data_IF_589691186477
#
_entry.id   IF_589691186477
#
_cell.length_a   1.000
_cell.length_b   1.000
_cell.length_c   1.000
_cell.angle_alpha   90.00
_cell.angle_beta   90.00
_cell.angle_gamma   90.00
#
_symmetry.space_group_name_H-M   'P 1'
#
loop_
_entity.id
_entity.type
_entity.pdbx_description
1 polymer ?
#
# COMPACT_ATOMS: atom_id res chain seq x y z
N UNK A 1 4.20 -7.96 4.25
CA UNK A 1 5.20 -7.18 3.34
C UNK A 1 5.85 -6.53 3.81
N UNK A 2 6.00 -5.26 4.62
CA UNK A 2 6.92 -4.53 5.26
C UNK A 2 7.83 -5.07 5.56
N UNK A 3 7.39 -5.64 6.88
CA UNK A 3 8.30 -6.91 8.09
C UNK A 3 8.95 -7.22 7.59
N UNK A 4 8.45 -8.22 6.32
CA UNK A 4 9.08 -9.34 5.69
C UNK A 4 10.13 -8.67 4.38
N UNK A 5 10.04 -7.64 4.54
CA UNK A 5 11.33 -6.39 3.39
C UNK A 5 10.92 -7.13 2.09
N UNK A 6 9.82 -7.35 1.65
CA UNK A 6 9.31 -8.29 0.40
C UNK A 6 8.25 -7.55 0.16
N UNK A 7 8.42 -6.01 -0.61
CA UNK A 7 7.05 -4.88 -1.28
C UNK A 7 6.33 -5.16 -2.42
N UNK A 8 7.17 -6.29 -3.02
CA UNK A 8 6.93 -6.69 -4.41
C UNK A 8 5.31 -6.95 -4.47
N UNK A 9 4.52 -7.83 -3.52
CA UNK A 9 3.30 -7.83 -3.47
C UNK A 9 2.33 -7.02 -3.12
N UNK A 10 2.90 -5.77 -3.03
CA UNK A 10 2.10 -4.67 -2.94
C UNK A 10 1.62 -3.58 -4.38
N UNK A 11 2.58 -3.86 -5.06
CA UNK A 11 2.86 -3.43 -6.58
C UNK A 11 1.19 -3.52 -7.52
N UNK A 12 0.25 -4.14 -6.97
CA UNK A 12 -0.48 -3.87 -7.54
C UNK A 12 -1.74 -2.98 -7.42
N UNK A 13 -1.83 -2.53 -5.70
CA UNK A 13 -2.26 -1.54 -5.11
C UNK A 13 -1.75 0.04 -5.11
N UNK A 14 -0.95 0.23 -5.31
CA UNK A 14 0.07 1.54 -5.59
C UNK A 14 0.01 2.28 -6.84
N UNK A 15 0.18 3.35 -6.67
CA UNK A 15 0.78 4.14 -7.68
C UNK A 15 1.73 3.51 -8.18
N UNK A 16 2.50 4.33 -9.11
CA UNK A 16 4.52 3.95 -9.66
C UNK A 16 4.93 5.23 -8.61
N UNK A 17 4.53 6.18 -8.01
CA UNK A 17 4.98 7.11 -7.17
C UNK A 17 4.91 6.49 -5.84
N UNK A 18 4.06 6.51 -5.27
CA UNK A 18 3.95 5.72 -3.90
C UNK A 18 4.91 4.70 -3.26
N UNK A 19 4.60 3.15 -4.94
CA UNK A 19 5.65 2.01 -4.68
C UNK A 19 6.73 2.31 -4.60
N UNK A 20 7.28 3.32 -5.61
CA UNK A 20 8.70 3.82 -5.62
C UNK A 20 9.21 3.98 -4.05
N UNK A 21 8.48 5.24 -3.28
CA UNK A 21 8.28 5.72 -1.99
C UNK A 21 8.76 4.95 -1.63
N UNK A 22 7.88 4.00 -0.62
CA UNK A 22 7.65 3.01 -0.09
C UNK A 22 8.68 2.02 -0.09
N UNK A 23 9.49 1.84 -1.54
CA UNK A 23 10.62 0.93 -1.70
C UNK A 23 11.83 1.27 -1.11
N UNK A 24 11.93 2.80 -1.81
CA UNK A 24 13.12 3.44 -1.43
C UNK A 24 13.57 3.31 0.62
N UNK A 25 11.98 3.90 1.18
CA UNK A 25 12.22 3.34 2.35
C UNK A 25 12.47 2.29 3.18
N UNK A 26 12.25 1.12 2.26
CA UNK A 26 12.36 -0.61 2.91
C UNK A 26 13.90 -0.62 2.57
N UNK A 27 14.58 0.07 1.27
CA UNK A 27 15.55 -0.07 1.23
C UNK A 27 16.47 0.60 2.42
N UNK A 28 15.85 1.80 2.64
CA UNK A 28 17.05 2.17 3.65
C UNK A 28 17.27 1.07 5.25
N UNK A 29 16.36 0.69 5.37
CA UNK A 29 15.99 -0.42 6.46
C UNK A 29 17.09 -1.45 6.36
N UNK A 30 16.78 -2.30 4.82
CA UNK A 30 17.90 -3.22 4.03
C UNK A 30 19.16 -2.76 4.43
N UNK A 31 19.53 -1.39 4.19
CA UNK A 31 20.95 -0.72 3.87
C UNK A 31 21.75 -0.78 5.29
N UNK A 32 21.02 -0.17 6.20
CA UNK A 32 21.19 0.15 7.47
C UNK A 32 21.25 -1.52 8.37
N UNK A 33 21.06 -2.84 7.76
CA UNK A 33 21.07 -3.82 8.87
C UNK A 33 19.72 -3.88 9.41
N UNK A 34 18.75 -3.08 9.16
CA UNK A 34 17.37 -3.36 10.16
C UNK A 34 16.04 -4.06 9.88
N UNK A 35 15.28 -4.37 10.66
CA UNK A 35 14.10 -4.32 10.22
C UNK A 35 13.11 -3.70 10.98
N UNK A 36 11.96 -3.03 10.65
CA UNK A 36 11.00 -2.36 10.90
C UNK A 36 10.07 -3.89 11.35
N UNK A 37 9.18 -3.98 12.49
CA UNK A 37 8.52 -4.36 12.90
C UNK A 37 6.67 -4.16 13.23
N UNK A 38 5.70 -4.61 12.26
CA UNK A 38 4.55 -3.70 12.98
C UNK A 38 3.87 -5.13 13.26
N UNK A 39 3.70 -5.25 14.51
CA UNK A 39 2.39 -6.39 15.13
C UNK A 39 1.56 -5.47 15.55
N UNK A 40 0.54 -6.98 15.99
CA UNK A 40 -0.69 -6.61 16.44
C UNK A 40 -1.55 -5.34 15.47
N UNK A 41 -1.33 -5.19 14.29
CA UNK A 41 -1.99 -4.25 13.18
C UNK A 41 -3.47 -4.54 13.30
N UNK A 42 -4.18 -3.55 13.43
CA UNK A 42 -5.71 -3.79 13.76
C UNK A 42 -6.12 -2.02 13.41
N UNK A 43 -7.32 -2.45 12.46
CA UNK A 43 -8.33 -1.06 11.76
C UNK A 43 -9.07 -0.95 12.92
N UNK A 44 -9.16 0.19 13.67
CA UNK A 44 -10.17 0.28 14.64
C UNK A 44 -11.32 0.63 13.93
N UNK A 45 -11.30 1.99 13.03
CA UNK A 45 -12.43 2.71 12.61
C UNK A 45 -12.17 2.88 10.97
N UNK A 46 -12.83 3.23 10.20
CA UNK A 46 -12.10 4.08 8.84
C UNK A 46 -13.52 4.62 8.31
N UNK A 47 -13.43 5.90 7.78
CA UNK A 47 -14.45 6.58 7.20
C UNK A 47 -13.91 7.44 5.82
N UNK A 48 -14.64 8.10 5.02
CA UNK A 48 -14.64 8.82 3.97
C UNK A 48 -14.53 9.88 4.41
N UNK A 49 -12.91 10.62 3.98
CA UNK A 49 -12.88 11.62 4.90
C UNK A 49 -13.11 13.14 3.45
N UNK A 50 -12.56 12.62 2.21
CA UNK A 50 -12.86 13.67 1.53
C UNK A 50 -13.44 12.78 -0.18
N UNK A 51 -13.88 13.67 -1.02
CA UNK A 51 -14.36 13.49 -2.40
C UNK A 51 -13.70 14.61 -3.22
N UNK A 52 -13.02 14.21 -4.22
CA UNK A 52 -12.53 15.32 -4.90
C UNK A 52 -12.17 14.90 -6.54
N UNK A 53 -12.16 15.24 -7.43
CA UNK A 53 -11.52 15.26 -9.19
C UNK A 53 -10.68 16.25 -9.44
N UNK A 54 -9.91 16.16 -10.06
CA UNK A 54 -9.13 17.20 -11.17
C UNK A 54 -9.40 16.74 -12.88
N UNK A 55 -8.87 17.33 -13.59
CA UNK A 55 -8.91 17.10 -15.01
C UNK A 55 -9.16 15.57 -15.44
N UNK A 56 -8.30 14.94 -14.74
CA UNK A 56 -8.10 13.07 -15.48
C UNK A 56 -8.46 12.18 -14.27
N UNK A 57 -8.37 12.79 -12.79
CA UNK A 57 -8.62 11.28 -11.78
C UNK A 57 -9.53 11.90 -11.04
N UNK A 58 -10.49 10.81 -10.62
CA UNK A 58 -11.26 11.46 -9.24
C UNK A 58 -10.29 10.54 -8.04
N UNK A 59 -10.91 11.30 -7.04
CA UNK A 59 -9.97 10.44 -5.39
C UNK A 59 -11.19 10.53 -4.76
N UNK A 60 -11.06 9.50 -3.42
CA UNK A 60 -11.61 9.18 -2.25
C UNK A 60 -9.73 9.35 -1.03
N UNK A 61 -10.16 10.26 -0.61
CA UNK A 61 -9.44 9.99 0.63
C UNK A 61 -10.11 9.82 2.19
N UNK A 62 -9.47 8.66 2.85
CA UNK A 62 -9.64 7.59 3.76
C UNK A 62 -9.18 7.84 5.00
N UNK A 63 -9.86 8.51 5.61
CA UNK A 63 -8.93 8.39 7.33
C UNK A 63 -9.27 6.94 8.45
N UNK A 64 -7.95 6.40 8.52
CA UNK A 64 -8.51 5.38 8.77
C UNK A 64 -7.23 5.21 10.74
N UNK A 65 -8.16 4.63 11.60
CA UNK A 65 -7.67 4.61 12.82
C UNK A 65 -7.44 3.31 13.03
N UNK A 66 -6.02 3.22 13.84
CA UNK A 66 -5.33 1.79 13.55
C UNK A 66 -4.16 1.75 15.33
N UNK A 67 -4.50 0.31 15.09
CA UNK A 67 -3.36 0.25 16.60
C UNK A 67 -2.23 -0.71 16.00
N UNK A 68 -0.87 -0.11 16.40
CA UNK A 68 -0.25 -1.35 16.72
C UNK A 68 1.15 -1.65 17.63
N UNK A 69 2.17 -1.89 17.61
CA UNK A 69 3.09 -2.36 18.58
C UNK A 69 4.50 -1.81 16.70
N UNK A 70 5.05 -0.80 17.22
CA UNK A 70 5.66 -0.53 16.18
C UNK A 70 7.01 -0.23 16.69
N UNK A 71 8.24 -0.74 16.50
CA UNK A 71 9.79 -0.96 16.78
C UNK A 71 10.86 -1.69 15.98
N UNK A 72 12.12 -1.06 15.72
CA UNK A 72 12.99 -1.44 14.74
C UNK A 72 14.05 -2.14 15.52
N UNK A 73 14.46 -3.31 14.62
CA UNK A 73 15.55 -4.18 15.39
C UNK A 73 17.15 -4.45 14.39
N UNK A 74 17.75 -4.04 14.89
CA UNK A 74 19.38 -4.69 14.21
C UNK A 74 19.08 -6.23 14.09
N UNK A 75 19.40 -6.58 12.42
CA UNK A 75 19.51 -7.96 12.28
C UNK A 75 20.34 -8.90 12.89
N UNK A 76 21.77 -7.91 13.18
CA UNK A 76 23.28 -8.78 13.48
C UNK A 76 22.79 -9.05 14.67
N UNK A 77 22.66 -8.24 15.71
CA UNK A 77 22.53 -8.60 17.29
C UNK A 77 21.06 -8.85 17.87
N UNK A 78 19.82 -8.84 17.33
CA UNK A 78 18.66 -8.54 17.48
C UNK A 78 18.34 -7.70 18.46
N UNK A 79 19.12 -6.38 18.66
CA UNK A 79 18.74 -5.71 19.71
C UNK A 79 17.71 -4.64 18.73
N UNK A 80 16.93 -4.14 19.81
CA UNK A 80 15.44 -3.07 19.45
C UNK A 80 16.59 -1.94 19.35
N UNK A 81 16.57 -0.74 18.72
CA UNK A 81 16.95 0.50 18.55
C UNK A 81 16.35 1.44 18.14
N UNK A 82 14.99 1.40 17.87
CA UNK A 82 14.08 2.10 18.24
C UNK A 82 12.42 1.55 18.56
N UNK A 83 11.63 2.50 18.47
CA UNK A 83 10.28 2.16 18.91
C UNK A 83 9.89 1.47 20.25
N UNK A 84 9.04 0.13 20.79
CA UNK A 84 8.92 -0.52 21.81
C UNK A 84 8.34 -1.71 21.66
N UNK A 85 8.17 -2.88 22.22
CA UNK A 85 7.51 -3.79 21.85
C UNK A 85 6.91 -4.22 22.85
N UNK A 86 6.17 -3.04 22.82
CA UNK A 86 4.70 -3.69 24.60
C UNK A 86 3.86 -2.52 23.84
N UNK A 87 4.12 -1.51 23.76
CA UNK A 87 3.48 -0.11 23.81
C UNK A 87 2.91 -0.36 22.75
N UNK A 88 1.14 -0.27 22.91
CA UNK A 88 0.34 -0.50 21.24
C UNK A 88 -0.04 1.32 20.95
N UNK A 89 0.76 1.63 19.99
CA UNK A 89 0.45 3.01 19.47
C UNK A 89 -0.67 3.14 18.83
N UNK A 90 -1.59 3.83 18.80
CA UNK A 90 -2.99 4.82 18.04
C UNK A 90 -2.32 5.48 17.34
N UNK A 91 -3.04 5.46 15.63
CA UNK A 91 -2.91 6.21 14.80
C UNK A 91 -3.76 6.13 13.86
N UNK A 92 -3.48 7.70 13.49
CA UNK A 92 -4.32 7.59 12.31
C UNK A 92 -4.03 7.66 10.94
N UNK A 93 -4.50 7.18 10.10
CA UNK A 93 -3.77 6.95 8.61
C UNK A 93 -4.61 7.62 7.72
N UNK A 94 -3.83 8.69 6.95
CA UNK A 94 -4.50 9.34 5.61
C UNK A 94 -4.71 8.71 4.74
N UNK A 95 -5.28 8.12 4.06
CA UNK A 95 -5.12 7.24 2.58
C UNK A 95 -5.79 7.48 1.41
N UNK A 96 -5.25 7.97 0.00
CA UNK A 96 -5.96 8.69 -0.90
C UNK A 96 -5.56 7.58 -2.04
N UNK A 97 -7.00 7.43 -2.13
CA UNK A 97 -7.11 6.38 -3.52
C UNK A 97 -7.56 7.39 -4.76
N UNK A 98 -6.64 6.77 -6.02
CA UNK A 98 -6.86 7.37 -7.63
C UNK A 98 -7.64 6.37 -7.90
N UNK A 99 -8.53 7.10 -8.99
CA UNK A 99 -9.22 6.06 -10.60
C UNK A 99 -8.73 7.18 -11.59
N UNK A 100 -9.34 6.58 -12.86
CA UNK A 100 -9.64 7.45 -13.69
C UNK A 100 -10.73 7.90 -14.14
N UNK A 101 -11.39 9.22 -14.76
CA UNK A 101 -12.43 9.35 -14.35
C UNK A 101 -13.13 8.88 -15.50
N UNK A 102 -14.15 8.22 -15.37
CA UNK A 102 -14.99 7.08 -16.31
C UNK A 102 -15.03 6.24 -15.96
N UNK A 103 -13.77 5.64 -15.19
CA UNK A 103 -13.26 3.82 -15.42
C UNK A 103 -14.71 3.39 -13.53
N UNK A 104 -15.29 2.58 -14.19
CA UNK A 104 -16.97 1.48 -13.53
C UNK A 104 -15.97 0.60 -12.01
N UNK A 105 -16.52 0.63 -11.56
CA UNK A 105 -16.09 -1.02 -10.64
C UNK A 105 -16.93 -1.51 -11.01
N UNK A 106 -16.29 -3.04 -10.91
CA UNK A 106 -16.38 -4.09 -11.61
C UNK A 106 -17.45 -4.78 -10.70
N UNK A 107 -18.67 -4.79 -11.47
CA UNK A 107 -19.96 -5.41 -10.51
C UNK A 107 -19.18 -7.56 -10.12
N UNK A 108 -18.25 -7.96 -10.67
CA UNK A 108 -18.06 -8.81 -10.32
C UNK A 108 -16.35 -8.72 -9.23
N UNK A 109 -16.57 -8.99 -8.40
CA UNK A 109 -15.74 -8.78 -6.86
C UNK A 109 -14.34 -9.55 -6.90
N UNK A 110 -14.83 -11.14 -7.63
CA UNK A 110 -13.78 -11.84 -8.15
C UNK A 110 -12.82 -11.01 -9.38
N UNK A 111 -13.17 -10.28 -9.88
CA UNK A 111 -12.15 -9.29 -10.77
C UNK A 111 -11.00 -8.51 -10.32
N UNK A 112 -11.91 -7.80 -8.68
CA UNK A 112 -10.30 -7.07 -7.99
C UNK A 112 -9.33 -8.24 -7.30
N UNK A 113 -9.53 -9.37 -7.47
CA UNK A 113 -8.24 -10.40 -6.97
C UNK A 113 -6.71 -9.42 -7.28
N UNK A 114 -6.21 -10.04 -6.58
CA UNK A 114 -4.65 -9.43 -6.63
C UNK A 114 -4.16 -10.55 -7.69
N UNK A 115 -4.32 -11.56 -7.88
CA UNK A 115 -4.07 -12.63 -8.51
C UNK A 115 -4.66 -12.45 -9.50
N UNK A 116 -5.28 -12.15 -10.23
CA UNK A 116 -5.48 -12.15 -11.83
C UNK A 116 -5.46 -10.41 -12.01
N UNK A 117 -4.77 -10.41 -13.93
CA UNK A 117 -4.86 -9.32 -14.44
C UNK A 117 -6.24 -8.60 -14.56
N UNK A 118 -6.81 -7.28 -14.34
CA UNK A 118 -7.74 -7.00 -14.81
C UNK A 118 -8.18 -6.32 -15.96
N UNK A 119 -7.43 -6.97 -16.88
CA UNK A 119 -7.59 -6.55 -18.58
C UNK A 119 -7.77 -7.72 -18.80
N UNK A 120 -6.86 -8.77 -18.58
CA UNK A 120 -7.51 -9.89 -19.67
C UNK A 120 -7.53 -11.14 -18.46
N UNK A 121 -7.68 -10.93 -17.35
CA UNK A 121 -7.72 -12.25 -16.94
C UNK A 121 -6.76 -13.33 -16.32
N UNK A 122 -5.67 -12.91 -16.75
CA UNK A 122 -4.32 -14.07 -16.54
C UNK A 122 -4.27 -13.95 -15.01
N UNK A 123 -4.35 -15.13 -14.50
CA UNK A 123 -3.32 -14.97 -13.39
C UNK A 123 -1.87 -14.50 -13.32
N UNK A 124 -1.66 -13.55 -12.47
CA UNK A 124 -0.60 -12.66 -12.86
C UNK A 124 0.46 -12.45 -11.81
N UNK A 125 1.80 -12.73 -11.64
CA UNK A 125 2.60 -11.18 -10.35
C UNK A 125 2.65 -10.34 -11.89
N UNK A 126 2.30 -9.42 -11.27
CA UNK A 126 2.39 -7.79 -11.75
C UNK A 126 3.94 -7.68 -11.50
N UNK A 127 4.46 -6.98 -12.71
CA UNK A 127 5.89 -6.53 -12.82
C UNK A 127 6.13 -5.29 -12.25
N UNK A 128 7.24 -5.00 -11.55
CA UNK A 128 7.93 -3.78 -10.83
C UNK A 128 7.47 -2.32 -11.36
N UNK A 129 7.21 -3.08 -12.22
CA UNK A 129 6.27 -1.77 -13.60
C UNK A 129 4.90 -1.31 -13.26
N UNK A 130 4.37 -2.27 -12.94
CA UNK A 130 2.87 -1.96 -12.71
C UNK A 130 2.37 -2.61 -13.83
N UNK A 131 2.92 -3.15 -14.77
CA UNK A 131 2.63 -4.26 -15.94
C UNK A 131 2.46 -5.71 -16.03
N UNK A 132 1.03 -5.95 -16.79
CA UNK A 132 0.70 -7.54 -16.55
C UNK A 132 1.77 -8.40 -17.62
N UNK A 133 2.17 -9.23 -17.46
CA UNK A 133 3.21 -10.13 -18.33
C UNK A 133 2.83 -10.71 -19.60
N UNK A 134 1.25 -10.87 -19.55
CA UNK A 134 0.59 -11.46 -20.75
C UNK A 134 0.14 -10.08 -21.91
N UNK A 135 -1.05 -9.07 -21.16
CA UNK A 135 -1.59 -8.41 -22.18
C UNK A 135 -1.09 -7.18 -21.88
N UNK A 136 0.33 -6.79 -21.12
CA UNK A 136 1.37 -5.22 -21.30
C UNK A 136 0.63 -4.48 -20.55
N UNK A 137 -1.17 -4.25 -20.08
CA UNK A 137 -1.78 -3.50 -19.74
C UNK A 137 -0.74 -2.45 -17.84
N UNK A 138 -0.70 -1.61 -18.08
CA UNK A 138 -0.47 -1.12 -16.86
C UNK A 138 -1.49 -0.77 -15.85
N UNK A 139 -1.67 -1.95 -14.78
CA UNK A 139 -2.87 -1.98 -13.84
C UNK A 139 -2.88 -1.07 -12.52
N UNK A 140 -1.57 -0.67 -12.71
CA UNK A 140 -1.52 0.89 -11.40
C UNK A 140 -1.68 2.25 -11.94
N UNK A 141 -2.72 2.11 -12.99
CA UNK A 141 -2.73 3.62 -13.94
C UNK A 141 -3.92 4.11 -12.86
N UNK A 142 -4.75 3.35 -12.63
CA UNK A 142 -6.15 3.94 -12.00
C UNK A 142 -7.55 3.53 -12.82
N UNK A 143 -6.52 3.22 -14.52
CA UNK A 143 -7.45 2.99 -15.84
C UNK A 143 -8.86 1.16 -15.21
N UNK A 144 -8.15 0.86 -14.38
CA UNK A 144 -8.98 -0.69 -14.22
C UNK A 144 -9.45 -0.34 -12.67
N UNK A 145 -9.26 -0.07 -11.86
CA UNK A 145 -9.46 0.03 -10.02
C UNK A 145 -8.95 1.13 -9.41
N UNK A 146 -9.69 1.39 -8.55
CA UNK A 146 -8.87 2.44 -7.50
C UNK A 146 -7.46 1.86 -6.75
N UNK A 147 -6.50 2.61 -6.97
CA UNK A 147 -4.91 2.55 -6.54
C UNK A 147 -4.66 3.93 -5.60
N UNK A 148 -3.94 3.08 -4.90
CA UNK A 148 -3.78 3.71 -3.30
C UNK A 148 -2.37 5.17 -4.30
N UNK A 149 -2.56 6.14 -4.05
CA UNK A 149 -1.68 7.69 -4.62
C UNK A 149 -0.54 8.27 -3.64
N UNK A 150 -1.48 8.06 -2.12
CA UNK A 150 -0.92 8.65 -1.08
C UNK A 150 -1.20 7.68 0.31
N UNK A 151 -0.20 7.49 1.16
CA UNK A 151 -0.41 7.21 2.61
C UNK A 151 0.43 7.75 3.94
N UNK A 152 -0.21 8.77 4.37
CA UNK A 152 0.12 9.44 5.50
C UNK A 152 -0.21 9.18 6.95
N UNK A 153 0.91 8.41 7.83
CA UNK A 153 0.49 8.26 9.19
C UNK A 153 0.86 9.13 10.12
N UNK A 154 -0.24 9.51 11.61
CA UNK A 154 0.17 10.65 12.08
C UNK A 154 -0.21 9.50 13.33
N UNK A 155 0.90 10.06 14.95
CA UNK A 155 0.49 9.29 15.90
C UNK A 155 -0.82 10.42 16.34
N UNK A 156 -1.68 9.28 17.12
CA UNK A 156 -2.80 10.15 18.32
C UNK A 156 -2.01 10.75 19.77
#
# INVERSE_FOLDING_TARGET
AWTKQDWKMIRPFESEQLFREHSQQLDEYIRNGTVNYLERVAVKDSFINKVYRDQSYEYVEVKMLTNMIDYVKETATGKIIAGNTTHLWEMIHTLTFMRTIGTKTSEHPESLSVTNCPNCGAPTEITSAGECPYCKSIVTSGTFNWVLCKFIGENL
#
